data_IF_651803566567
#
_entry.id   IF_651803566567
#
_cell.length_a   1.000
_cell.length_b   1.000
_cell.length_c   1.000
_cell.angle_alpha   90.00
_cell.angle_beta   90.00
_cell.angle_gamma   90.00
#
_symmetry.space_group_name_H-M   'P 1'
#
loop_
_entity.id
_entity.type
_entity.pdbx_description
1 polymer ?
#
# COMPACT_ATOMS: atom_id res chain seq x y z
N UNK A 1 16.67 -33.29 -43.48
CA UNK A 1 16.21 -32.00 -42.43
C UNK A 1 16.03 -32.40 -40.98
N UNK A 2 17.00 -32.69 -39.79
CA UNK A 2 15.96 -32.86 -38.80
C UNK A 2 15.25 -31.76 -38.13
N UNK A 3 13.87 -31.99 -37.69
CA UNK A 3 12.89 -31.11 -36.84
C UNK A 3 13.78 -30.89 -35.68
N UNK A 4 14.04 -29.66 -34.94
CA UNK A 4 14.29 -29.47 -33.86
C UNK A 4 13.03 -29.93 -32.95
N UNK A 5 13.62 -30.97 -31.70
CA UNK A 5 12.72 -31.16 -30.71
C UNK A 5 12.40 -30.40 -29.47
N UNK A 6 11.53 -30.03 -29.25
CA UNK A 6 11.51 -28.67 -28.58
C UNK A 6 10.70 -29.14 -26.65
N UNK A 7 10.82 -30.64 -26.60
CA UNK A 7 10.30 -31.39 -25.37
C UNK A 7 10.98 -31.36 -24.02
N UNK A 8 11.73 -31.07 -24.18
CA UNK A 8 12.96 -30.64 -23.22
C UNK A 8 13.21 -29.26 -22.82
N UNK A 9 12.41 -28.36 -23.51
CA UNK A 9 12.31 -26.95 -23.07
C UNK A 9 11.43 -26.72 -21.65
N UNK A 10 11.93 -27.01 -20.45
CA UNK A 10 11.32 -26.33 -19.00
C UNK A 10 11.07 -24.96 -19.69
N UNK A 11 9.72 -24.93 -19.34
CA UNK A 11 9.10 -23.76 -19.79
C UNK A 11 9.63 -22.24 -19.50
N UNK A 12 10.09 -21.05 -19.78
CA UNK A 12 10.74 -20.52 -19.29
C UNK A 12 10.56 -19.45 -18.39
N UNK A 13 9.40 -19.04 -18.50
CA UNK A 13 8.41 -18.39 -17.48
C UNK A 13 8.68 -18.87 -16.07
N UNK A 14 9.08 -20.21 -16.13
CA UNK A 14 9.53 -20.66 -14.83
C UNK A 14 10.57 -20.17 -13.97
N UNK A 15 11.61 -20.22 -14.62
CA UNK A 15 12.90 -19.27 -14.38
C UNK A 15 12.73 -17.93 -13.89
N UNK A 16 11.75 -17.39 -14.17
CA UNK A 16 11.25 -16.39 -13.72
C UNK A 16 10.83 -15.49 -12.51
N UNK A 17 9.44 -16.80 -12.27
CA UNK A 17 9.24 -17.55 -10.89
C UNK A 17 9.70 -17.67 -9.79
N UNK A 18 10.58 -18.36 -10.42
CA UNK A 18 11.32 -19.10 -8.65
C UNK A 18 12.56 -18.27 -8.28
N UNK A 19 12.40 -16.88 -8.38
CA UNK A 19 13.34 -15.61 -7.52
C UNK A 19 12.22 -15.06 -7.21
N UNK A 20 11.41 -14.87 -6.92
CA UNK A 20 10.81 -14.62 -5.86
C UNK A 20 10.74 -15.26 -4.31
N UNK A 21 11.89 -14.48 -4.19
CA UNK A 21 12.10 -15.36 -2.23
C UNK A 21 11.15 -14.67 -1.69
N UNK A 22 10.59 -15.37 -0.91
CA UNK A 22 9.52 -14.83 0.14
C UNK A 22 10.44 -13.86 1.02
N UNK A 23 11.06 -12.77 1.11
CA UNK A 23 10.95 -12.03 2.16
C UNK A 23 10.36 -12.13 2.94
N UNK A 24 10.22 -12.72 4.11
CA UNK A 24 10.00 -12.41 5.40
C UNK A 24 10.51 -11.63 6.04
N UNK A 25 9.75 -10.67 6.51
CA UNK A 25 10.00 -9.15 6.76
C UNK A 25 11.49 -9.55 8.20
N UNK A 26 12.20 -10.01 7.66
CA UNK A 26 14.35 -9.32 8.35
C UNK A 26 13.44 -8.65 9.69
N UNK A 27 13.00 -9.04 10.97
CA UNK A 27 12.87 -8.25 12.40
C UNK A 27 13.96 -8.22 12.25
N UNK A 28 14.84 -6.54 12.48
CA UNK A 28 16.04 -6.19 12.76
C UNK A 28 16.13 -6.15 14.17
N UNK A 29 17.05 -7.41 14.27
CA UNK A 29 17.51 -7.48 16.49
C UNK A 29 18.33 -6.10 16.17
N UNK A 30 18.01 -5.07 17.25
CA UNK A 30 19.05 -4.42 17.59
C UNK A 30 20.64 -4.65 18.15
N UNK A 31 21.37 -4.02 18.38
CA UNK A 31 22.48 -4.21 19.10
C UNK A 31 22.56 -4.03 20.76
N UNK A 32 22.85 -4.27 21.01
CA UNK A 32 23.42 -4.15 22.62
C UNK A 32 23.67 -2.42 23.27
N UNK A 33 22.37 -1.98 24.07
CA UNK A 33 22.76 -0.46 23.91
C UNK A 33 22.00 0.55 23.03
N UNK A 34 21.11 0.04 22.32
CA UNK A 34 20.09 0.49 21.70
C UNK A 34 18.83 0.46 22.10
N UNK A 35 17.82 1.60 22.33
CA UNK A 35 16.53 1.11 22.49
C UNK A 35 15.55 1.27 21.28
N UNK A 36 15.01 -0.28 20.50
CA UNK A 36 14.19 -0.75 19.73
C UNK A 36 13.12 0.16 20.10
N UNK A 37 13.07 1.37 19.31
CA UNK A 37 11.10 2.13 19.47
C UNK A 37 11.18 2.91 18.47
N UNK A 38 10.74 2.29 17.20
CA UNK A 38 9.66 2.79 16.20
C UNK A 38 8.50 2.18 17.08
N UNK A 39 7.69 3.35 17.77
CA UNK A 39 6.41 3.13 18.30
C UNK A 39 5.38 2.97 17.29
N UNK A 40 4.70 2.48 17.53
CA UNK A 40 3.75 1.61 16.14
C UNK A 40 3.23 3.01 15.61
N UNK A 41 3.68 3.13 14.07
CA UNK A 41 3.01 3.53 13.29
C UNK A 41 1.97 3.43 12.60
N UNK A 42 1.11 4.21 13.11
CA UNK A 42 -0.43 3.69 12.70
C UNK A 42 -0.27 4.00 11.20
N UNK A 43 -0.57 2.51 10.15
CA UNK A 43 -0.76 3.45 8.67
C UNK A 43 -2.30 3.10 8.36
N UNK A 44 -2.56 4.05 7.51
CA UNK A 44 -3.75 4.21 7.07
C UNK A 44 -4.17 2.81 5.82
N UNK A 45 -4.62 1.87 6.94
CA UNK A 45 -4.94 0.83 5.97
C UNK A 45 -6.20 0.15 6.34
N UNK A 46 -7.13 0.96 6.88
CA UNK A 46 -8.62 0.70 6.95
C UNK A 46 -9.27 1.52 5.87
N UNK A 47 -10.29 0.72 5.18
CA UNK A 47 -11.15 1.45 4.03
C UNK A 47 -12.38 1.81 4.88
N UNK A 48 -13.35 2.93 4.59
CA UNK A 48 -14.52 3.19 5.03
C UNK A 48 -15.19 3.77 3.71
N UNK A 49 -16.74 3.06 4.07
CA UNK A 49 -17.54 3.87 2.51
C UNK A 49 -18.79 4.36 3.39
N UNK A 50 -18.59 5.41 2.86
CA UNK A 50 -19.40 6.93 3.48
C UNK A 50 -20.80 7.05 2.67
N UNK A 51 -22.14 6.80 3.02
CA UNK A 51 -23.01 7.25 2.63
C UNK A 51 -23.42 8.65 2.33
N UNK A 52 -23.08 9.71 1.88
CA UNK A 52 -23.52 11.07 1.78
C UNK A 52 -24.04 11.85 0.65
N UNK A 53 -24.56 12.83 0.94
CA UNK A 53 -25.49 13.82 -0.59
C UNK A 53 -24.11 14.07 -1.48
N UNK A 54 -24.98 14.19 -2.42
CA UNK A 54 -24.03 14.49 -4.11
C UNK A 54 -23.31 16.09 -3.82
N UNK A 55 -24.39 16.85 -3.74
CA UNK A 55 -23.49 18.50 -3.60
C UNK A 55 -22.65 18.38 -2.37
N UNK A 56 -22.52 17.54 -1.24
CA UNK A 56 -21.40 17.82 -0.68
C UNK A 56 -20.39 17.07 -0.95
N UNK A 57 -20.31 16.25 -1.80
CA UNK A 57 -19.04 15.32 -2.06
C UNK A 57 -18.85 16.52 -3.22
N UNK A 58 -19.33 17.11 -3.71
CA UNK A 58 -18.77 18.19 -5.09
C UNK A 58 -17.84 19.16 -4.31
N UNK A 59 -18.99 19.78 -3.09
CA UNK A 59 -17.78 20.86 -2.29
C UNK A 59 -16.48 20.29 -1.46
N UNK A 60 -16.65 19.01 -1.02
CA UNK A 60 -15.51 18.54 -0.24
C UNK A 60 -14.16 18.31 -1.88
N UNK A 61 -14.63 17.89 -2.79
CA UNK A 61 -14.08 18.25 -4.15
C UNK A 61 -13.49 19.39 -4.42
N UNK A 62 -14.10 19.92 -4.35
CA UNK A 62 -13.67 21.76 -4.86
C UNK A 62 -12.19 21.85 -3.61
N UNK A 63 -12.81 21.80 -2.40
CA UNK A 63 -11.88 22.05 -1.29
C UNK A 63 -10.69 21.22 -1.14
N UNK A 64 -10.91 20.04 -1.91
CA UNK A 64 -9.45 19.28 -1.65
C UNK A 64 -8.49 19.60 -2.82
N UNK A 65 -9.31 20.29 -4.28
CA UNK A 65 -8.41 20.70 -4.84
C UNK A 65 -7.62 22.28 -4.87
N UNK A 66 -8.38 22.95 -3.84
CA UNK A 66 -7.93 24.62 -3.18
C UNK A 66 -6.64 24.26 -2.26
N UNK A 67 -6.92 23.19 -1.45
CA UNK A 67 -6.00 22.97 -0.57
C UNK A 67 -4.72 21.79 -1.30
N UNK A 68 -5.00 21.26 -2.53
CA UNK A 68 -4.23 20.74 -2.91
C UNK A 68 -3.74 18.93 -2.38
N UNK A 69 -5.11 18.46 -1.80
CA UNK A 69 -5.04 17.33 -0.98
C UNK A 69 -5.69 16.25 -1.92
N UNK A 70 -5.46 15.46 -1.17
CA UNK A 70 -7.05 14.52 -2.06
C UNK A 70 -7.92 14.26 -0.85
N UNK A 71 -9.21 13.57 -1.70
CA UNK A 71 -10.71 13.99 -0.72
C UNK A 71 -10.34 12.40 0.15
N UNK A 72 -9.48 12.02 0.51
CA UNK A 72 -9.18 10.41 1.09
C UNK A 72 -8.59 11.99 2.11
N UNK A 73 -7.63 11.91 2.14
CA UNK A 73 -6.42 12.79 3.35
C UNK A 73 -7.71 14.00 3.86
N UNK A 74 -8.22 14.52 3.14
CA UNK A 74 -9.14 15.68 3.95
C UNK A 74 -10.26 14.86 4.37
N UNK A 75 -10.36 13.95 4.03
CA UNK A 75 -11.83 13.42 4.68
C UNK A 75 -11.18 12.50 6.11
N UNK A 76 -9.82 12.09 6.21
CA UNK A 76 -8.86 11.65 7.06
C UNK A 76 -8.44 12.77 8.25
N UNK A 77 -8.44 14.35 7.60
CA UNK A 77 -7.97 15.06 9.00
C UNK A 77 -8.81 15.65 9.45
N UNK A 78 -10.19 16.13 8.31
CA UNK A 78 -11.61 16.69 9.15
C UNK A 78 -11.92 15.03 10.38
N UNK A 79 -12.20 13.99 10.06
CA UNK A 79 -12.44 13.09 10.92
C UNK A 79 -11.44 12.93 12.35
N UNK A 80 -10.20 13.08 11.94
CA UNK A 80 -9.06 13.49 13.51
C UNK A 80 -9.39 14.59 14.08
N UNK A 81 -9.75 15.59 13.44
CA UNK A 81 -10.22 17.10 13.98
C UNK A 81 -11.17 16.52 14.60
N UNK A 82 -12.60 16.11 14.55
CA UNK A 82 -13.91 15.96 15.05
C UNK A 82 -13.44 14.58 16.21
N UNK A 83 -12.48 13.88 15.88
CA UNK A 83 -12.69 13.19 17.25
C UNK A 83 -10.93 13.10 18.43
N UNK A 84 -10.41 13.60 17.76
CA UNK A 84 -9.31 13.96 18.80
C UNK A 84 -9.29 15.48 19.18
#
# INVERSE_FOLDING_TARGET
MAKKDFSSIANPALQFISTQDAEQPKKETAPEGYKVNPAYIEKKSRRLQLLMQPSLYDLLKTRAVEEGTSVNNLIHELLEEAVK
#
